data_IF_848389157273
#
_entry.id   IF_848389157273
#
_cell.length_a   1.000
_cell.length_b   1.000
_cell.length_c   1.000
_cell.angle_alpha   90.00
_cell.angle_beta   90.00
_cell.angle_gamma   90.00
#
_symmetry.space_group_name_H-M   'P 1'
#
loop_
_entity.id
_entity.type
_entity.pdbx_description
1 polymer ?
#
# COMPACT_ATOMS: atom_id res chain seq x y z
N UNK A 1 32.88 -35.28 -28.28
CA UNK A 1 33.04 -34.20 -27.88
C UNK A 1 32.76 -32.73 -28.63
N UNK A 2 31.17 -32.86 -29.13
CA UNK A 2 30.66 -31.67 -29.77
C UNK A 2 30.75 -30.47 -29.08
N UNK A 3 31.84 -29.70 -29.79
CA UNK A 3 31.38 -28.26 -28.63
C UNK A 3 30.43 -27.56 -28.85
N UNK A 4 29.91 -27.07 -27.93
CA UNK A 4 28.14 -26.11 -27.98
C UNK A 4 28.70 -24.85 -29.28
N UNK A 5 27.43 -24.40 -30.70
CA UNK A 5 27.98 -23.52 -30.92
C UNK A 5 27.97 -22.77 -30.35
N UNK A 6 29.07 -21.33 -30.90
CA UNK A 6 28.95 -19.51 -30.04
C UNK A 6 27.30 -19.31 -29.91
N UNK A 7 26.72 -19.27 -31.14
CA UNK A 7 25.41 -18.74 -30.74
C UNK A 7 24.47 -19.30 -30.07
N UNK A 8 24.60 -20.39 -29.52
CA UNK A 8 24.24 -21.21 -28.40
C UNK A 8 24.61 -20.97 -27.27
N UNK A 9 25.84 -20.82 -26.77
CA UNK A 9 26.11 -19.79 -25.85
C UNK A 9 26.04 -18.48 -25.29
N UNK A 10 25.79 -17.51 -26.71
CA UNK A 10 25.24 -16.21 -26.75
C UNK A 10 23.71 -16.22 -26.09
N UNK A 11 23.30 -17.14 -26.32
CA UNK A 11 21.38 -17.12 -26.42
C UNK A 11 21.64 -18.02 -24.52
N UNK A 12 22.10 -18.68 -24.46
CA UNK A 12 22.52 -19.12 -23.28
C UNK A 12 22.60 -17.72 -22.10
N UNK A 13 23.37 -17.31 -22.59
CA UNK A 13 24.22 -15.94 -21.49
C UNK A 13 23.28 -15.55 -21.49
N UNK A 14 22.17 -14.64 -22.38
CA UNK A 14 21.15 -13.60 -22.80
C UNK A 14 19.89 -14.00 -21.93
N UNK A 15 19.56 -15.63 -21.72
CA UNK A 15 18.59 -16.04 -21.15
C UNK A 15 19.07 -15.85 -20.02
N UNK A 16 20.36 -16.09 -19.05
CA UNK A 16 20.69 -16.13 -17.66
C UNK A 16 20.80 -14.59 -17.14
N UNK A 17 20.81 -13.44 -17.95
CA UNK A 17 21.04 -11.65 -18.55
C UNK A 17 19.42 -11.68 -18.04
N UNK A 18 18.36 -12.42 -18.85
CA UNK A 18 17.08 -11.94 -18.59
C UNK A 18 16.47 -12.74 -17.42
N UNK A 19 17.22 -13.61 -16.63
CA UNK A 19 16.32 -14.19 -15.50
C UNK A 19 17.11 -13.78 -14.10
N UNK A 20 17.55 -12.45 -14.31
CA UNK A 20 18.00 -11.79 -12.96
C UNK A 20 17.12 -11.13 -12.19
N UNK A 21 16.68 -11.86 -10.95
CA UNK A 21 15.97 -10.71 -10.68
C UNK A 21 16.24 -9.47 -10.93
N UNK A 22 14.87 -8.29 -10.90
CA UNK A 22 15.86 -6.83 -11.10
C UNK A 22 15.99 -6.44 -9.81
N UNK A 23 17.23 -5.78 -9.28
CA UNK A 23 17.91 -5.45 -8.28
C UNK A 23 17.35 -4.17 -7.55
N UNK A 24 16.71 -3.44 -8.64
CA UNK A 24 16.18 -2.40 -8.43
C UNK A 24 14.62 -2.36 -8.02
N UNK A 25 13.70 -3.51 -8.28
CA UNK A 25 12.84 -3.43 -7.76
C UNK A 25 12.63 -4.46 -6.41
N UNK A 26 13.71 -4.70 -5.76
CA UNK A 26 14.31 -5.29 -4.55
C UNK A 26 14.24 -4.34 -3.58
N UNK A 27 15.17 -3.44 -4.18
CA UNK A 27 15.27 -1.73 -3.43
C UNK A 27 14.41 -1.39 -3.04
N UNK A 28 13.15 -0.79 -3.81
CA UNK A 28 11.84 -0.35 -4.37
C UNK A 28 11.35 -0.81 -3.68
N UNK A 29 10.99 -2.35 -2.63
CA UNK A 29 10.19 -3.04 -2.53
C UNK A 29 10.45 -2.87 -0.66
N UNK A 30 12.01 -2.68 -0.36
CA UNK A 30 12.69 -2.50 0.93
C UNK A 30 12.18 -0.97 1.67
N UNK A 31 12.40 -0.16 0.15
CA UNK A 31 12.50 1.33 0.70
C UNK A 31 10.82 1.34 0.93
N UNK A 32 9.77 0.75 0.51
CA UNK A 32 8.53 1.32 0.79
C UNK A 32 8.16 0.47 2.23
N UNK A 33 9.11 -1.05 2.69
CA UNK A 33 8.77 -2.01 3.87
C UNK A 33 9.61 -0.45 4.88
N UNK A 34 10.65 0.06 4.18
CA UNK A 34 10.69 1.31 5.60
C UNK A 34 10.22 2.41 5.96
N UNK A 35 9.64 2.79 4.29
CA UNK A 35 8.61 3.95 4.68
C UNK A 35 7.37 3.68 5.68
N UNK A 36 6.96 2.45 5.54
CA UNK A 36 5.76 2.06 6.33
C UNK A 36 6.19 1.83 8.02
N UNK A 37 7.48 1.38 7.90
CA UNK A 37 8.33 0.91 9.60
C UNK A 37 8.22 2.32 10.22
N UNK A 38 8.97 3.63 9.10
CA UNK A 38 8.88 4.69 9.76
C UNK A 38 7.42 5.58 10.37
N UNK A 39 6.51 5.46 9.80
CA UNK A 39 5.18 5.92 10.11
C UNK A 39 5.12 5.41 11.39
N UNK A 40 4.66 4.13 11.24
CA UNK A 40 4.15 2.69 12.51
C UNK A 40 5.17 3.34 13.97
N UNK A 41 6.91 3.97 13.93
CA UNK A 41 7.33 3.80 14.48
C UNK A 41 7.01 5.46 15.48
N UNK A 42 6.79 6.31 14.02
CA UNK A 42 6.78 7.65 14.40
C UNK A 42 5.42 8.33 15.22
N UNK A 43 4.29 7.17 14.28
CA UNK A 43 3.12 7.85 15.05
C UNK A 43 2.91 7.19 16.39
N UNK A 44 3.16 5.49 16.27
CA UNK A 44 3.29 5.36 17.94
C UNK A 44 4.31 5.43 18.53
N UNK A 45 5.26 6.18 18.72
CA UNK A 45 5.76 7.33 18.98
C UNK A 45 5.09 8.14 20.22
N UNK A 46 4.15 8.62 18.61
CA UNK A 46 3.34 10.27 19.20
C UNK A 46 1.59 9.74 19.86
N UNK A 47 1.58 8.54 20.83
CA UNK A 47 0.73 8.19 21.43
C UNK A 47 1.37 7.73 22.76
N UNK A 48 2.56 7.89 23.38
CA UNK A 48 2.94 7.65 24.22
C UNK A 48 3.94 8.90 25.09
N UNK A 49 4.13 10.23 23.90
CA UNK A 49 4.75 11.26 24.71
C UNK A 49 3.76 12.03 25.14
N UNK A 50 4.75 12.70 26.34
CA UNK A 50 3.78 14.18 27.02
C UNK A 50 3.27 15.02 26.52
N UNK A 51 3.87 15.54 25.31
CA UNK A 51 2.98 16.41 24.17
C UNK A 51 1.91 15.99 23.78
N UNK A 52 1.47 14.88 23.61
CA UNK A 52 0.05 14.32 22.92
C UNK A 52 -0.62 13.37 23.81
N UNK A 53 -0.56 13.55 25.43
CA UNK A 53 -1.09 12.60 26.24
C UNK A 53 -2.66 13.13 26.19
N UNK A 54 -2.49 14.04 26.25
CA UNK A 54 -4.43 15.02 26.10
C UNK A 54 -4.82 14.25 24.69
N UNK A 55 -4.65 13.23 23.53
CA UNK A 55 -5.14 13.49 22.42
C UNK A 55 -5.71 11.65 22.66
N UNK A 56 -7.12 11.49 23.06
CA UNK A 56 -7.54 10.49 23.23
C UNK A 56 -7.00 9.45 22.05
N UNK A 57 -6.78 8.59 22.25
CA UNK A 57 -6.28 7.58 20.25
C UNK A 57 -7.98 6.34 20.33
N UNK A 58 -8.73 6.63 21.07
CA UNK A 58 -10.02 6.23 20.59
C UNK A 58 -11.13 7.27 19.70
N UNK A 59 -10.91 8.38 20.64
CA UNK A 59 -12.08 9.20 20.13
C UNK A 59 -11.56 10.12 18.89
N UNK A 60 -10.09 10.53 19.21
CA UNK A 60 -9.33 11.72 18.78
C UNK A 60 -8.87 10.84 17.07
N UNK A 61 -8.99 11.44 16.03
CA UNK A 61 -8.25 11.19 14.74
C UNK A 61 -6.29 11.41 14.98
N UNK A 62 -6.01 10.45 13.87
CA UNK A 62 -4.40 10.41 14.23
C UNK A 62 -4.05 11.69 13.73
N UNK A 63 -4.90 12.76 12.51
CA UNK A 63 -4.36 14.06 11.85
C UNK A 63 -4.50 14.88 13.32
N UNK A 64 -4.89 14.79 14.61
CA UNK A 64 -4.94 15.71 15.55
C UNK A 64 -3.24 15.98 15.90
N UNK A 65 -2.72 14.92 16.26
CA UNK A 65 -1.23 15.17 15.92
C UNK A 65 -0.29 15.84 15.22
N UNK A 66 -0.69 16.15 14.30
CA UNK A 66 -0.02 17.17 13.82
C UNK A 66 -0.45 19.08 14.12
N UNK A 67 -1.56 18.40 15.04
CA UNK A 67 -1.90 20.30 15.51
C UNK A 67 -0.89 20.90 16.78
N UNK A 68 0.22 19.73 17.35
CA UNK A 68 0.99 19.77 18.39
C UNK A 68 2.37 20.44 18.22
N UNK A 69 2.46 20.71 19.23
CA UNK A 69 4.48 21.24 19.10
C UNK A 69 4.84 20.31 17.96
N UNK A 70 4.97 18.67 18.83
CA UNK A 70 5.87 18.22 17.94
C UNK A 70 4.64 16.98 16.58
N UNK A 71 4.08 17.98 15.87
CA UNK A 71 3.46 17.84 14.88
C UNK A 71 3.90 17.38 13.25
N UNK A 72 5.34 17.93 13.79
CA UNK A 72 6.41 17.47 12.21
C UNK A 72 6.51 15.97 12.74
N UNK A 73 6.71 15.43 13.34
CA UNK A 73 6.64 14.03 13.73
C UNK A 73 6.24 13.22 13.05
N UNK A 74 4.23 13.75 12.67
CA UNK A 74 3.14 13.00 12.07
C UNK A 74 3.46 12.97 10.67
N UNK A 75 3.93 14.46 10.34
CA UNK A 75 4.36 14.81 8.68
C UNK A 75 5.42 14.05 8.21
N UNK A 76 6.35 13.93 9.14
CA UNK A 76 7.25 13.18 9.01
C UNK A 76 7.15 11.80 8.71
N UNK A 77 6.62 10.78 9.49
CA UNK A 77 5.77 10.26 8.98
C UNK A 77 4.89 9.83 7.86
N UNK A 78 4.02 10.93 7.77
CA UNK A 78 3.08 9.99 6.73
C UNK A 78 4.01 10.42 5.36
N UNK A 79 4.66 11.50 5.21
CA UNK A 79 6.09 11.34 3.34
C UNK A 79 6.76 10.20 3.76
N UNK A 80 6.74 9.75 4.75
CA UNK A 80 8.07 8.65 4.44
C UNK A 80 6.88 7.59 4.20
N UNK A 81 5.64 7.26 4.64
CA UNK A 81 4.93 6.49 3.85
C UNK A 81 4.45 6.61 2.72
N UNK A 82 3.84 8.34 2.43
CA UNK A 82 3.54 8.45 0.86
C UNK A 82 4.96 7.82 -0.11
N UNK A 83 6.02 8.66 0.08
CA UNK A 83 7.29 7.77 -0.81
C UNK A 83 7.75 6.23 -1.02
N UNK A 84 7.65 6.08 0.63
CA UNK A 84 7.43 4.45 0.44
C UNK A 84 6.49 3.64 -0.31
N UNK A 85 5.21 4.32 -1.07
CA UNK A 85 4.18 3.46 -0.98
C UNK A 85 4.77 3.60 -2.54
N UNK A 86 4.93 5.23 -3.44
CA UNK A 86 5.65 5.35 -4.48
C UNK A 86 6.52 4.55 -5.04
N UNK A 87 7.75 3.95 -3.86
CA UNK A 87 8.53 2.92 -4.62
C UNK A 87 7.80 1.79 -4.53
N UNK A 88 6.78 1.37 -3.50
CA UNK A 88 5.83 -0.28 -3.86
C UNK A 88 5.81 0.08 -5.44
N UNK A 89 5.06 0.72 -5.47
CA UNK A 89 3.96 0.78 -6.86
C UNK A 89 4.81 0.54 -8.18
N UNK A 90 6.53 1.45 -8.51
CA UNK A 90 7.18 1.33 -8.92
C UNK A 90 7.42 0.11 -9.18
N UNK A 91 8.39 -0.31 -8.49
CA UNK A 91 8.26 -1.67 -8.10
C UNK A 91 7.32 -2.93 -8.70
N UNK A 92 6.22 -2.59 -8.27
CA UNK A 92 5.41 -3.53 -8.84
C UNK A 92 5.00 -3.34 -10.59
N UNK A 93 5.40 -2.07 -10.80
CA UNK A 93 5.94 -1.99 -12.43
C UNK A 93 6.82 -2.41 -13.18
N UNK A 94 7.95 -2.31 -12.12
CA UNK A 94 9.11 -3.07 -12.91
C UNK A 94 9.43 -4.47 -12.84
N UNK A 95 9.07 -5.21 -11.86
CA UNK A 95 8.71 -6.53 -11.42
C UNK A 95 7.76 -7.11 -12.55
N UNK A 96 7.30 -6.33 -13.52
CA UNK A 96 6.03 -6.69 -14.38
C UNK A 96 4.84 -7.45 -13.63
N UNK A 97 4.34 -7.15 -12.71
CA UNK A 97 3.07 -7.77 -11.67
C UNK A 97 2.20 -6.84 -12.31
N UNK A 98 2.33 -5.15 -12.89
CA UNK A 98 1.13 -4.73 -12.97
C UNK A 98 1.99 -3.82 -14.46
N UNK A 99 1.03 -3.36 -15.29
CA UNK A 99 1.11 -2.40 -16.53
C UNK A 99 0.82 -1.10 -15.84
N UNK A 100 2.05 -0.07 -16.44
CA UNK A 100 2.11 1.55 -15.65
C UNK A 100 0.58 2.21 -15.97
N UNK A 101 0.18 2.13 -17.42
CA UNK A 101 -1.36 2.08 -17.18
C UNK A 101 -2.10 1.87 -16.55
N UNK A 102 -2.44 0.59 -15.50
CA UNK A 102 -3.00 0.13 -14.66
C UNK A 102 -3.42 0.85 -13.76
N UNK A 103 -5.21 0.71 -13.98
CA UNK A 103 -6.43 1.94 -13.20
C UNK A 103 -5.41 1.41 -11.31
N UNK A 104 -5.30 0.36 -10.52
CA UNK A 104 -4.76 0.57 -9.59
C UNK A 104 -3.39 0.58 -8.99
N UNK A 105 -2.36 1.18 -10.07
CA UNK A 105 -1.16 1.94 -9.84
C UNK A 105 -1.37 3.65 -10.34
N UNK A 106 -2.35 4.06 -11.01
CA UNK A 106 -2.37 5.28 -10.44
C UNK A 106 -3.58 5.67 -9.38
N UNK A 107 -4.34 4.81 -8.98
CA UNK A 107 -5.35 4.78 -7.68
C UNK A 107 -4.21 4.83 -6.31
N UNK A 108 -3.41 4.28 -6.50
CA UNK A 108 -1.92 4.14 -5.51
C UNK A 108 -1.23 5.55 -5.48
N UNK A 109 -0.78 5.89 -6.79
CA UNK A 109 -0.69 7.45 -7.14
C UNK A 109 -1.00 8.76 -6.03
N UNK A 110 -3.10 8.54 -6.48
CA UNK A 110 -3.73 9.20 -5.85
C UNK A 110 -3.38 9.41 -4.23
N UNK A 111 -3.21 8.07 -3.54
CA UNK A 111 -3.70 7.87 -2.37
C UNK A 111 -1.95 8.78 -1.90
N UNK A 112 -0.49 8.46 -2.24
CA UNK A 112 0.28 8.72 -1.89
C UNK A 112 0.41 10.58 -2.11
N UNK A 113 -0.34 10.75 -3.38
CA UNK A 113 -0.60 12.60 -3.54
C UNK A 113 -1.33 13.15 -2.34
N UNK A 114 -2.50 12.58 -2.04
CA UNK A 114 -3.50 12.46 -1.11
C UNK A 114 -2.65 12.56 0.51
N UNK A 115 -2.04 11.77 1.17
CA UNK A 115 -0.89 11.95 2.24
C UNK A 115 -0.25 13.02 1.94
N UNK A 116 0.23 13.08 0.86
CA UNK A 116 1.28 14.80 0.97
C UNK A 116 0.46 16.12 0.96
N UNK A 117 -0.49 16.03 0.27
CA UNK A 117 -1.39 17.15 0.44
C UNK A 117 -2.34 17.16 1.98
N UNK A 118 -2.29 16.34 2.81
CA UNK A 118 -2.74 16.06 4.15
C UNK A 118 -1.20 16.23 4.98
N UNK A 119 -0.55 16.52 4.68
CA UNK A 119 0.80 17.45 5.40
C UNK A 119 0.99 18.61 5.03
N UNK A 120 0.62 18.91 3.95
CA UNK A 120 0.68 20.35 3.70
C UNK A 120 -0.48 21.59 4.04
N UNK A 121 -1.28 20.46 4.15
CA UNK A 121 -2.43 21.12 5.13
C UNK A 121 -3.68 20.67 5.96
N UNK A 122 -2.73 21.53 7.11
CA UNK A 122 -3.30 20.70 8.41
C UNK A 122 -4.87 20.65 8.76
N UNK A 123 -5.27 19.93 9.35
CA UNK A 123 -6.90 19.75 9.81
C UNK A 123 -7.01 20.87 10.47
N UNK A 124 -8.62 21.14 10.19
CA UNK A 124 -9.35 21.99 11.40
C UNK A 124 -8.57 22.41 13.09
N UNK A 125 -8.30 23.21 13.15
CA UNK A 125 -8.27 23.31 14.32
C UNK A 125 -9.85 23.67 15.30
N UNK A 126 -10.33 22.98 15.92
CA UNK A 126 -11.87 23.09 15.95
C UNK A 126 -12.05 24.09 17.29
N UNK A 127 -10.80 24.43 18.15
CA UNK A 127 -10.80 25.81 18.92
C UNK A 127 -11.05 26.63 18.15
N UNK A 128 -10.49 27.14 17.07
CA UNK A 128 -10.45 28.33 15.88
C UNK A 128 -11.67 28.28 15.07
N UNK A 129 -12.27 27.40 14.81
CA UNK A 129 -12.96 26.75 13.48
C UNK A 129 -12.86 26.62 12.29
N UNK A 130 -13.53 26.48 11.46
CA UNK A 130 -13.75 25.54 10.29
C UNK A 130 -12.21 26.79 9.39
N UNK A 131 -11.56 25.85 8.65
CA UNK A 131 -10.67 26.70 7.58
C UNK A 131 -10.59 26.38 6.40
N UNK A 132 -10.39 26.84 5.27
CA UNK A 132 -9.92 26.14 3.82
C UNK A 132 -9.63 25.23 3.94
N UNK A 133 -8.06 25.62 4.53
CA UNK A 133 -6.79 24.40 4.72
C UNK A 133 -7.19 22.93 5.24
N UNK A 134 -8.05 22.67 6.36
CA UNK A 134 -8.81 21.98 6.56
C UNK A 134 -9.87 21.23 5.99
N UNK A 135 -10.45 22.05 5.46
CA UNK A 135 -11.50 21.26 4.30
C UNK A 135 -10.37 20.80 2.94
N UNK A 136 -9.40 20.95 2.76
CA UNK A 136 -8.99 20.55 2.04
C UNK A 136 -8.47 18.84 2.62
N UNK A 137 -7.81 19.14 3.58
CA UNK A 137 -7.09 18.07 4.40
C UNK A 137 -8.31 17.30 4.13
N UNK A 138 -9.51 17.38 5.05
CA UNK A 138 -10.73 16.32 5.37
C UNK A 138 -10.95 15.78 3.64
N UNK A 139 -10.82 16.15 2.71
CA UNK A 139 -11.08 15.98 0.82
C UNK A 139 -9.70 14.76 0.66
N UNK A 140 -8.66 15.25 1.17
CA UNK A 140 -7.34 14.50 0.96
C UNK A 140 -7.78 13.01 1.64
N UNK A 141 -7.92 13.41 2.61
CA UNK A 141 -8.46 12.26 3.52
C UNK A 141 -9.56 11.48 3.07
N UNK A 142 -10.60 11.51 2.41
CA UNK A 142 -11.27 10.69 2.08
C UNK A 142 -10.55 10.36 0.43
N UNK A 143 -9.68 10.73 -0.28
CA UNK A 143 -9.57 10.28 -1.13
C UNK A 143 -8.13 8.96 -0.73
N UNK A 144 -7.32 9.68 0.16
CA UNK A 144 -6.52 8.36 0.49
C UNK A 144 -7.29 7.43 1.02
N UNK A 145 -8.11 7.18 1.78
CA UNK A 145 -8.84 6.22 2.57
C UNK A 145 -9.73 5.68 1.85
N UNK A 146 -9.87 5.48 0.78
CA UNK A 146 -10.75 4.83 -0.67
C UNK A 146 -9.74 4.23 -1.21
N UNK A 147 -8.48 5.21 -1.94
CA UNK A 147 -7.84 5.48 -3.15
C UNK A 147 -7.00 3.72 -3.12
N UNK A 148 -6.23 3.60 -1.50
CA UNK A 148 -5.71 2.51 -1.58
C UNK A 148 -6.26 1.21 -1.70
N UNK A 149 -6.89 1.13 -0.66
CA UNK A 149 -7.76 0.07 -1.07
C UNK A 149 -8.46 -0.55 -1.84
N UNK A 150 -9.03 0.29 -3.02
CA UNK A 150 -9.52 -0.13 -4.12
C UNK A 150 -8.24 -0.45 -5.26
N UNK A 151 -7.37 0.38 -4.84
CA UNK A 151 -5.73 -0.08 -5.67
C UNK A 151 -4.94 -1.44 -5.28
N UNK A 152 -5.33 -1.87 -4.07
CA UNK A 152 -4.92 -2.78 -3.60
C UNK A 152 -5.77 -4.26 -4.36
N UNK A 153 -7.01 -3.96 -3.95
CA UNK A 153 -8.13 -4.63 -4.83
C UNK A 153 -8.03 -5.31 -6.21
N UNK A 154 -7.51 -3.77 -6.68
CA UNK A 154 -7.49 -4.46 -8.13
C UNK A 154 -6.07 -4.27 -9.31
N UNK A 155 -4.84 -4.32 -7.91
CA UNK A 155 -3.61 -4.95 -8.52
C UNK A 155 -4.17 -6.39 -8.35
N UNK A 156 -4.08 -6.42 -7.01
CA UNK A 156 -4.18 -8.22 -6.38
C UNK A 156 -5.51 -8.98 -7.04
N UNK A 157 -6.01 -8.56 -7.80
CA UNK A 157 -7.31 -9.56 -8.85
C UNK A 157 -6.91 -10.71 -9.19
N UNK A 158 -7.25 -11.67 -9.13
CA UNK A 158 -6.83 -13.44 -9.54
C UNK A 158 -7.72 -12.71 -11.46
N UNK A 159 -6.82 -12.49 -12.03
CA UNK A 159 -7.50 -12.63 -13.64
C UNK A 159 -6.87 -14.05 -14.39
N UNK A 160 -6.83 -15.22 -14.36
CA UNK A 160 -6.28 -16.12 -15.27
C UNK A 160 -5.18 -16.53 -14.48
N UNK A 161 -5.30 -16.90 -13.06
CA UNK A 161 -4.59 -17.33 -12.10
C UNK A 161 -5.15 -18.69 -11.86
N UNK A 162 -4.44 -20.05 -12.29
CA UNK A 162 -5.08 -20.96 -11.00
C UNK A 162 -5.23 -20.61 -9.29
N UNK A 163 -6.07 -21.15 -9.00
CA UNK A 163 -6.38 -21.12 -7.72
C UNK A 163 -5.31 -21.55 -6.73
N UNK A 164 -4.04 -22.05 -7.09
CA UNK A 164 -3.25 -22.76 -5.88
C UNK A 164 -1.96 -22.04 -5.95
N UNK A 165 -1.79 -21.08 -7.37
CA UNK A 165 -0.28 -20.48 -8.12
C UNK A 165 -0.52 -18.76 -7.37
N UNK A 166 -1.59 -18.08 -6.55
CA UNK A 166 -1.74 -17.17 -5.99
C UNK A 166 -0.94 -16.71 -4.73
N UNK A 167 0.51 -15.85 -5.24
CA UNK A 167 1.16 -15.47 -3.97
C UNK A 167 0.33 -15.27 -2.76
N UNK A 168 0.70 -16.02 -1.67
CA UNK A 168 0.50 -15.48 0.03
C UNK A 168 -0.07 -14.10 0.16
N UNK A 169 1.76 -13.20 0.28
CA UNK A 169 1.29 -11.80 0.00
C UNK A 169 0.19 -10.78 -0.58
N UNK A 170 0.20 -11.28 -2.03
CA UNK A 170 -0.85 -10.87 -2.71
C UNK A 170 -2.63 -10.91 -2.14
N UNK A 171 -2.29 -12.14 -1.71
CA UNK A 171 -3.59 -12.85 -0.95
C UNK A 171 -3.91 -11.37 0.09
N UNK A 172 -3.00 -11.62 1.20
CA UNK A 172 -2.59 -11.00 1.90
C UNK A 172 -3.14 -9.48 1.85
N UNK A 173 -2.45 -8.63 1.11
CA UNK A 173 -2.92 -7.64 0.91
C UNK A 173 -4.58 -7.56 0.16
N UNK A 174 -4.75 -8.60 -0.62
CA UNK A 174 -6.29 -8.22 -0.92
C UNK A 174 -7.31 -8.28 0.23
N UNK A 175 -7.11 -9.37 1.16
CA UNK A 175 -7.89 -9.15 2.70
C UNK A 175 -7.49 -7.88 3.18
N UNK A 176 -6.51 -7.40 3.24
CA UNK A 176 -6.28 -5.78 3.88
C UNK A 176 -6.74 -5.15 3.47
N UNK A 177 -7.21 -4.59 1.94
CA UNK A 177 -8.16 -4.10 1.47
C UNK A 177 -9.09 -4.46 1.64
N UNK A 178 -9.74 -5.04 1.87
CA UNK A 178 -11.19 -5.54 2.27
C UNK A 178 -11.37 -4.95 3.29
N UNK A 179 -10.62 -5.68 4.71
CA UNK A 179 -10.75 -4.66 5.69
C UNK A 179 -10.61 -3.53 5.80
N UNK A 180 -9.61 -2.39 5.09
CA UNK A 180 -9.58 -1.46 5.17
C UNK A 180 -11.00 -0.72 4.84
N UNK A 181 -11.81 -1.73 4.07
CA UNK A 181 -12.48 -0.85 3.33
C UNK A 181 -14.24 -1.15 4.50
N UNK A 182 -14.23 -2.22 5.23
CA UNK A 182 -14.98 -2.65 6.33
C UNK A 182 -15.12 -1.69 7.49
N UNK A 183 -13.57 -0.77 7.59
CA UNK A 183 -13.65 -0.23 8.83
C UNK A 183 -14.60 0.83 8.33
N UNK A 184 -14.89 1.47 7.26
CA UNK A 184 -16.03 2.28 6.74
C UNK A 184 -17.01 2.05 7.47
N UNK A 185 -17.93 1.04 7.79
CA UNK A 185 -19.14 0.75 8.13
C UNK A 185 -19.37 1.49 9.26
N UNK A 186 -18.44 1.80 10.46
CA UNK A 186 -19.06 2.16 11.34
C UNK A 186 -19.29 3.87 10.98
N UNK A 187 -18.45 4.50 10.15
CA UNK A 187 -18.70 5.84 9.21
C UNK A 187 -20.00 6.34 8.91
N UNK A 188 -20.27 5.04 7.80
CA UNK A 188 -21.52 5.13 6.78
C UNK A 188 -23.26 4.58 8.10
N UNK A 189 -23.30 3.45 8.90
CA UNK A 189 -23.70 3.43 9.64
C UNK A 189 -24.09 4.68 10.63
N UNK A 190 -23.15 4.87 10.98
CA UNK A 190 -23.04 7.16 12.18
C UNK A 190 -23.88 7.57 11.33
N UNK A 191 -23.35 8.41 9.70
CA UNK A 191 -24.17 8.85 8.77
C UNK A 191 -25.47 8.57 8.47
N UNK A 192 -25.86 7.21 8.51
CA UNK A 192 -27.47 6.84 7.66
C UNK A 192 -27.95 7.01 9.50
N UNK A 193 -27.69 6.80 10.83
CA UNK A 193 -28.20 6.87 11.23
C UNK A 193 -28.43 8.68 11.91
N UNK A 194 -27.86 9.37 11.67
CA UNK A 194 -27.65 10.69 12.24
C UNK A 194 -29.16 11.57 12.33
N UNK A 195 -29.63 11.44 11.29
CA UNK A 195 -31.12 12.01 11.19
C UNK A 195 -32.16 11.69 11.66
N UNK A 196 -32.34 10.38 12.72
CA UNK A 196 -32.71 10.06 13.38
C UNK A 196 -32.48 10.07 15.07
N UNK A 197 -30.91 9.96 14.77
CA UNK A 197 -30.53 9.78 16.83
C UNK A 197 -30.34 11.21 16.86
N UNK A 198 -30.33 12.05 15.77
CA UNK A 198 -30.16 14.01 16.03
C UNK A 198 -28.48 14.19 16.66
N UNK A 199 -27.50 13.02 16.72
CA UNK A 199 -26.24 13.41 17.20
C UNK A 199 -25.20 13.11 15.82
N UNK A 200 -24.17 14.17 16.16
CA UNK A 200 -23.71 14.07 14.98
C UNK A 200 -22.79 12.77 14.75
N UNK A 201 -22.55 12.77 13.41
CA UNK A 201 -22.25 11.31 13.21
C UNK A 201 -20.96 10.97 14.31
N UNK A 202 -19.69 11.89 14.16
CA UNK A 202 -18.65 11.89 14.58
C UNK A 202 -18.22 11.26 15.60
N UNK A 203 -19.30 11.74 16.44
CA UNK A 203 -19.91 11.78 18.15
C UNK A 203 -20.24 10.01 18.26
N UNK A 204 -20.99 9.50 17.54
CA UNK A 204 -21.59 8.62 17.54
C UNK A 204 -20.75 7.24 17.61
N UNK A 205 -19.49 7.72 16.93
CA UNK A 205 -18.75 6.52 16.51
C UNK A 205 -17.16 6.73 17.49
N UNK A 206 -16.63 5.70 18.07
CA UNK A 206 -15.09 5.70 18.95
C UNK A 206 -14.19 6.23 17.11
N UNK A 207 -14.75 7.28 16.79
CA UNK A 207 -13.69 7.84 15.31
C UNK A 207 -11.93 7.86 15.39
N UNK A 208 -11.39 8.00 16.44
CA UNK A 208 -9.86 7.86 16.32
C UNK A 208 -9.43 6.05 16.32
N UNK A 209 -10.17 5.41 16.92
CA UNK A 209 -9.90 3.71 16.77
C UNK A 209 -10.61 3.44 15.53
N UNK A 210 -11.80 3.97 15.07
CA UNK A 210 -12.31 3.35 13.46
C UNK A 210 -10.89 4.01 12.07
N UNK A 211 -10.35 5.43 12.40
CA UNK A 211 -8.73 5.94 11.43
C UNK A 211 -7.72 5.06 11.76
N UNK A 212 -7.77 4.18 13.09
CA UNK A 212 -6.68 3.77 13.41
C UNK A 212 -6.73 2.00 12.62
N UNK A 213 -7.83 1.54 12.98
CA UNK A 213 -8.44 0.33 12.15
C UNK A 213 -7.96 0.56 10.94
N UNK A 214 -8.31 1.12 10.09
CA UNK A 214 -8.41 1.57 8.90
C UNK A 214 -6.74 1.97 8.16
N UNK A 215 -6.24 2.80 9.25
CA UNK A 215 -4.62 3.18 8.42
C UNK A 215 -3.98 1.92 8.54
N UNK A 216 -3.90 0.96 9.64
CA UNK A 216 -3.09 0.10 10.14
C UNK A 216 -2.96 -1.14 9.12
N UNK A 217 -4.79 -1.18 8.46
CA UNK A 217 -4.74 -2.25 7.03
C UNK A 217 -4.35 -2.04 6.37
N UNK A 218 -4.31 -0.16 6.10
CA UNK A 218 -3.50 0.74 4.75
C UNK A 218 -2.14 -0.17 4.67
N UNK A 219 -1.60 0.65 6.09
CA UNK A 219 -0.34 0.62 5.90
C UNK A 219 0.91 -1.15 5.65
N UNK A 220 -0.54 -2.19 6.32
CA UNK A 220 0.31 -3.08 6.38
C UNK A 220 -0.66 -4.24 4.81
N UNK A 221 -1.24 -3.58 4.17
CA UNK A 221 -1.28 -3.52 2.77
C UNK A 221 -0.14 -3.03 1.60
N UNK A 222 0.50 -2.25 2.29
CA UNK A 222 1.77 -1.40 1.34
C UNK A 222 2.90 -2.61 1.70
N UNK A 223 2.79 -2.85 3.06
CA UNK A 223 3.89 -3.89 3.54
C UNK A 223 3.99 -5.31 2.90
N UNK A 224 2.28 -5.90 2.18
CA UNK A 224 2.25 -7.34 1.85
C UNK A 224 2.46 -7.46 0.20
N UNK A 225 2.57 -5.98 -0.10
CA UNK A 225 2.36 -5.38 -1.87
C UNK A 225 3.90 -5.31 -2.09
N UNK A 226 4.93 -4.78 -1.04
CA UNK A 226 6.50 -4.80 -1.15
C UNK A 226 6.46 -6.54 -1.05
N UNK A 227 6.07 -7.34 0.16
CA UNK A 227 6.81 -8.63 -0.01
C UNK A 227 6.22 -9.10 -0.91
N UNK A 228 4.76 -8.88 -1.67
CA UNK A 228 5.01 -9.83 -3.19
C UNK A 228 5.37 -9.50 -4.30
N UNK A 229 6.44 -7.82 -4.26
CA UNK A 229 7.54 -7.79 -5.12
C UNK A 229 8.80 -8.78 -5.18
N UNK A 230 9.28 -8.47 -4.26
CA UNK A 230 10.87 -9.41 -2.97
C UNK A 230 10.22 -11.09 -3.39
N UNK A 231 8.90 -11.39 -3.28
CA UNK A 231 8.94 -12.86 -3.79
C UNK A 231 8.59 -13.31 -5.18
N UNK A 232 7.72 -12.39 -5.85
CA UNK A 232 8.22 -12.27 -7.32
C UNK A 232 9.07 -12.76 -8.29
N UNK A 233 10.10 -11.44 -7.66
CA UNK A 233 11.35 -11.41 -8.30
C UNK A 233 12.89 -12.28 -7.32
N UNK A 234 12.07 -13.37 -6.79
CA UNK A 234 12.59 -14.91 -6.08
C UNK A 234 12.62 -15.79 -7.39
N UNK A 235 11.42 -15.84 -7.61
CA UNK A 235 11.58 -17.09 -8.73
C UNK A 235 11.94 -17.85 -10.18
N UNK A 236 13.09 -18.03 -10.25
CA UNK A 236 13.20 -18.25 -11.25
C UNK A 236 12.16 -19.44 -12.17
N UNK A 237 12.19 -19.49 -13.11
CA UNK A 237 11.23 -20.24 -14.21
C UNK A 237 11.76 -21.47 -13.85
N UNK A 238 11.13 -22.10 -13.76
CA UNK A 238 11.82 -23.68 -13.97
C UNK A 238 12.08 -24.38 -15.46
N UNK A 239 13.48 -24.81 -15.81
CA UNK A 239 13.64 -25.13 -16.71
C UNK A 239 12.47 -26.12 -17.75
N UNK A 240 11.77 -25.51 -18.63
CA UNK A 240 10.62 -26.08 -19.56
C UNK A 240 11.69 -27.74 -19.31
N UNK A 241 10.91 -28.51 -19.65
CA UNK A 241 11.21 -30.13 -19.99
C UNK A 241 11.90 -29.72 -21.72
N UNK A 242 12.70 -30.51 -21.60
CA UNK A 242 13.33 -30.67 -22.78
C UNK A 242 12.50 -31.36 -23.83
N UNK A 243 11.28 -31.12 -24.65
CA UNK A 243 10.99 -31.68 -26.18
C UNK A 243 11.49 -32.97 -26.55
N UNK A 244 10.72 -33.80 -25.37
CA UNK A 244 11.34 -35.07 -26.50
C UNK A 244 11.85 -35.60 -27.72
N UNK A 245 12.56 -35.22 -28.44
CA UNK A 245 12.89 -35.23 -29.82
C UNK A 245 12.11 -36.28 -30.78
N UNK A 246 11.18 -36.63 -31.80
CA UNK A 246 10.07 -37.32 -31.60
C UNK A 246 10.96 -38.71 -32.04
N UNK A 247 11.17 -39.80 -31.71
CA UNK A 247 11.77 -41.23 -32.15
C UNK A 247 11.40 -40.98 -33.29
N UNK A 248 11.92 -41.03 -34.46
CA UNK A 248 11.30 -41.49 -36.02
C UNK A 248 11.35 -42.72 -36.08
N UNK A 249 10.68 -43.45 -37.01
CA UNK A 249 10.75 -45.00 -37.07
C UNK A 249 11.71 -45.45 -37.55
N UNK A 250 12.38 -46.57 -36.69
CA UNK A 250 12.95 -47.27 -37.92
C UNK A 250 12.82 -48.12 -38.82
N UNK A 251 13.27 -47.72 -39.86
CA UNK A 251 12.69 -48.73 -41.09
C UNK A 251 13.84 -50.30 -41.27
#
# INVERSE_FOLDING_TARGET
>A
MTAATPDAALDTRQRELDQTPDPLSRVLAVAGIAGAAIVVVLVGALHVLPETAGISPVARTISEYALTDVGWVFNLGVLALALGSLAVLAGIVRAGLARPAAVGIWLGVAWSAALTVIVLFPKHNWAVGPSAGGQIHRAASIVAFLCLPVAVLLLTRRRGVPRGDHPIAARVAWWLGVASLAWFAPIVGALALAPVTRTPWWQAIPLGLVERGLVMCEVLAIIALAVWVLTATRRTPSPRPASRAPTGPAA
#
